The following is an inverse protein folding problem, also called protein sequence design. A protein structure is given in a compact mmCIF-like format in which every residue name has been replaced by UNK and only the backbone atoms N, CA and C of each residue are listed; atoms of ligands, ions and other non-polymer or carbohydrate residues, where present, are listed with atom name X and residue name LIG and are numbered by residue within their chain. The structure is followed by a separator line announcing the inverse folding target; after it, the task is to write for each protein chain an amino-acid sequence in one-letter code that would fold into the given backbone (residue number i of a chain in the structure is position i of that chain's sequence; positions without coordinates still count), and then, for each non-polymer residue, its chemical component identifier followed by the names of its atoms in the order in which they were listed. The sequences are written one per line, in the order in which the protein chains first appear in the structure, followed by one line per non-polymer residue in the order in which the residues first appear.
data_IF_673641076087
#
_entry.id   IF_673641076087
#
_cell.length_a   1.000
_cell.length_b   1.000
_cell.length_c   1.000
_cell.angle_alpha   90.00
_cell.angle_beta   90.00
_cell.angle_gamma   90.00
#
_symmetry.space_group_name_H-M   'P 1'
#
loop_
_entity.id
_entity.type
_entity.pdbx_description
1 polymer ?
#
# COMPACT_ATOMS: atom_id res chain seq x y z
N UNK A 1 11.32 34.71 29.23
CA UNK A 1 10.06 35.19 28.33
C UNK A 1 10.30 34.31 27.08
N UNK A 2 11.70 35.01 26.37
CA UNK A 2 11.60 34.56 25.20
C UNK A 2 11.82 32.47 24.52
N UNK A 3 12.61 32.49 25.93
CA UNK A 3 12.58 30.64 25.06
C UNK A 3 11.26 29.95 25.81
N UNK A 4 10.65 30.21 26.43
CA UNK A 4 8.99 29.63 26.57
C UNK A 4 8.31 29.62 25.12
N UNK A 5 7.99 31.19 24.52
CA UNK A 5 7.20 31.27 23.74
C UNK A 5 8.46 30.28 22.13
N UNK A 6 9.57 30.05 22.11
CA UNK A 6 10.28 29.45 20.92
C UNK A 6 9.59 27.76 21.35
N UNK A 7 9.58 27.15 23.09
CA UNK A 7 9.48 26.11 23.13
C UNK A 7 7.97 25.59 22.66
N UNK A 8 6.93 26.22 22.61
CA UNK A 8 5.38 26.17 22.08
C UNK A 8 5.41 26.42 20.90
N UNK A 9 6.05 27.36 20.10
CA UNK A 9 6.29 27.07 18.29
C UNK A 9 6.56 25.78 18.47
N UNK A 10 7.37 25.42 19.15
CA UNK A 10 7.96 23.69 18.72
C UNK A 10 7.11 22.61 19.00
N UNK A 11 6.42 22.91 19.93
CA UNK A 11 5.79 21.84 20.06
C UNK A 11 4.22 21.82 19.15
N UNK A 12 4.36 22.64 18.84
CA UNK A 12 2.85 23.18 17.69
C UNK A 12 3.73 22.82 16.12
N UNK A 13 4.77 22.66 16.12
CA UNK A 13 5.15 22.02 14.65
C UNK A 13 5.43 20.38 14.68
N UNK A 14 6.12 20.23 15.75
CA UNK A 14 5.68 18.44 16.07
C UNK A 14 4.38 17.83 15.91
N UNK A 15 3.21 18.72 16.83
CA UNK A 15 1.95 18.40 16.73
C UNK A 15 1.56 17.93 15.42
N UNK A 16 1.65 19.40 14.68
CA UNK A 16 1.31 19.27 12.84
C UNK A 16 2.18 18.31 12.18
N UNK A 17 3.05 17.32 12.69
CA UNK A 17 3.86 16.21 12.06
C UNK A 17 3.20 14.81 12.02
N UNK A 18 2.18 14.69 13.28
CA UNK A 18 1.73 13.66 13.75
C UNK A 18 0.38 13.55 12.63
N UNK A 19 0.41 13.70 11.60
CA UNK A 19 -1.02 13.89 10.37
C UNK A 19 -0.70 12.64 9.64
N UNK A 20 -1.42 11.45 9.49
CA UNK A 20 -1.21 10.55 8.65
C UNK A 20 -1.23 11.31 7.19
N UNK A 21 -0.51 10.68 6.42
CA UNK A 21 -0.18 11.28 4.42
C UNK A 21 -1.39 10.73 4.21
N UNK A 22 -2.09 11.55 3.28
CA UNK A 22 -3.00 11.19 2.61
C UNK A 22 -2.95 10.42 1.41
N UNK A 23 -1.94 9.74 0.81
CA UNK A 23 -1.34 9.18 -0.15
C UNK A 23 0.08 8.11 0.41
N UNK A 24 -0.27 7.19 0.89
CA UNK A 24 0.94 6.18 1.20
C UNK A 24 1.02 4.66 0.04
N UNK A 25 2.85 5.04 -0.41
CA UNK A 25 3.25 4.12 -1.28
C UNK A 25 4.19 3.28 -0.70
N UNK A 26 4.20 2.03 -1.14
CA UNK A 26 5.07 0.84 -0.80
C UNK A 26 5.77 0.05 -2.02
N UNK A 27 6.61 -0.49 -2.43
CA UNK A 27 7.29 -0.91 -2.95
C UNK A 27 8.11 -2.21 -2.39
N UNK A 28 8.16 -3.47 -3.14
CA UNK A 28 9.04 -4.36 -2.53
C UNK A 28 9.32 -5.19 -3.43
N UNK A 29 10.99 -5.63 -3.55
CA UNK A 29 11.78 -5.53 -4.57
C UNK A 29 11.47 -7.31 -4.32
N UNK A 30 11.30 -8.28 -5.63
CA UNK A 30 11.25 -9.44 -5.77
C UNK A 30 11.99 -10.18 -5.43
N UNK A 31 13.42 -9.57 -4.43
CA UNK A 31 14.39 -10.60 -3.99
C UNK A 31 14.39 -9.97 -2.34
N UNK A 32 13.50 -8.95 -2.00
CA UNK A 32 12.94 -9.02 -0.56
C UNK A 32 11.24 -9.98 -0.40
N UNK A 33 10.74 -10.26 -1.52
CA UNK A 33 9.51 -11.05 -0.87
C UNK A 33 9.76 -12.73 -0.27
N UNK A 34 9.21 -13.21 0.48
CA UNK A 34 8.87 -14.34 1.42
C UNK A 34 8.29 -15.14 0.77
N UNK A 35 8.93 -16.32 -0.05
CA UNK A 35 8.75 -17.18 -0.74
C UNK A 35 7.25 -16.86 -1.91
N UNK A 36 7.49 -15.35 -2.56
CA UNK A 36 6.47 -15.19 -3.54
C UNK A 36 5.40 -13.96 -2.83
N UNK A 37 5.69 -13.80 -1.61
CA UNK A 37 4.75 -13.18 -1.09
C UNK A 37 5.36 -11.82 -0.91
N UNK A 38 4.49 -10.57 -1.84
CA UNK A 38 5.09 -9.61 -1.21
C UNK A 38 4.26 -8.89 -0.06
N UNK A 39 4.14 -7.98 0.83
CA UNK A 39 4.06 -7.49 1.98
C UNK A 39 3.98 -6.33 2.47
N UNK A 40 2.65 -5.48 2.06
CA UNK A 40 2.51 -4.01 2.25
C UNK A 40 1.41 -3.44 3.38
N UNK A 41 1.98 -2.51 4.13
CA UNK A 41 1.55 -2.50 5.37
C UNK A 41 1.37 -0.92 5.48
N UNK A 42 0.02 -0.42 5.80
CA UNK A 42 -0.83 0.89 5.57
C UNK A 42 -1.15 1.32 6.86
N UNK A 43 -0.95 2.65 7.52
CA UNK A 43 -2.43 3.63 8.29
C UNK A 43 -3.17 3.71 7.56
N UNK A 44 -4.72 3.31 8.01
CA UNK A 44 -6.05 4.09 7.60
C UNK A 44 -6.56 4.38 8.76
N UNK A 45 -7.18 5.77 8.30
CA UNK A 45 -8.25 6.16 9.48
C UNK A 45 -9.82 5.72 9.09
N UNK A 46 -10.15 5.36 10.50
CA UNK A 46 -11.55 4.92 10.48
C UNK A 46 -12.88 6.34 10.20
N UNK A 47 -13.82 6.33 11.10
CA UNK A 47 -14.95 7.45 10.90
C UNK A 47 -15.00 7.67 9.84
N UNK A 48 -15.46 7.60 8.21
CA UNK A 48 -15.79 7.34 7.43
C UNK A 48 -15.03 8.08 6.31
N UNK A 49 -13.45 7.78 6.67
CA UNK A 49 -12.66 7.96 5.60
C UNK A 49 -12.71 6.39 4.45
N UNK A 50 -12.36 7.26 3.94
CA UNK A 50 -12.03 6.14 2.32
C UNK A 50 -11.32 6.54 1.23
N UNK A 51 -10.41 5.19 0.86
CA UNK A 51 -9.41 5.30 0.30
C UNK A 51 -9.30 4.46 -1.39
N UNK A 52 -8.60 4.70 -2.27
CA UNK A 52 -8.47 3.96 -3.55
C UNK A 52 -7.38 3.44 -3.27
N UNK A 53 -6.99 2.09 -4.03
CA UNK A 53 -5.92 1.58 -3.61
C UNK A 53 -5.68 0.95 -5.25
N UNK A 54 -4.30 1.14 -5.55
CA UNK A 54 -3.53 0.83 -6.95
C UNK A 54 -2.42 -0.22 -6.79
N UNK A 55 -2.29 -1.21 -7.53
CA UNK A 55 -1.07 -1.82 -7.79
C UNK A 55 -0.42 -1.57 -9.05
N UNK A 56 0.88 -1.89 -9.22
CA UNK A 56 1.83 -1.76 -10.12
C UNK A 56 2.98 -2.87 -10.22
N UNK A 57 3.52 -3.56 -10.89
CA UNK A 57 4.16 -4.79 -11.02
C UNK A 57 5.39 -3.98 -12.10
N UNK A 58 6.67 -4.14 -11.61
CA UNK A 58 7.67 -3.76 -12.46
C UNK A 58 7.99 -5.51 -13.09
N UNK A 59 8.15 -5.03 -14.58
CA UNK A 59 8.76 -6.57 -14.77
C UNK A 59 10.16 -6.40 -15.42
N UNK A 60 10.96 -7.13 -15.65
CA UNK A 60 12.59 -7.41 -15.83
C UNK A 60 12.70 -6.83 -17.22
N UNK A 61 12.19 -7.46 -18.48
CA UNK A 61 12.36 -7.56 -19.45
C UNK A 61 11.04 -7.09 -20.25
N UNK A 62 10.50 -8.36 -20.08
CA UNK A 62 9.17 -7.73 -21.21
C UNK A 62 7.85 -7.87 -20.68
N UNK A 63 6.83 -7.08 -21.09
CA UNK A 63 5.77 -7.09 -20.53
C UNK A 63 4.90 -8.35 -20.18
N UNK A 64 4.40 -8.30 -18.91
CA UNK A 64 3.65 -9.58 -18.82
C UNK A 64 1.86 -9.36 -18.14
N UNK A 65 1.84 -10.01 -19.15
CA UNK A 65 -0.21 -10.05 -19.04
C UNK A 65 -0.71 -10.70 -18.93
N UNK A 66 -2.23 -10.53 -17.50
CA UNK A 66 -2.92 -11.47 -17.28
C UNK A 66 -2.71 -11.84 -16.11
N UNK A 67 -1.35 -11.53 -15.15
CA UNK A 67 -1.00 -11.89 -14.26
C UNK A 67 -1.53 -12.31 -12.99
N UNK A 68 -1.63 -13.15 -12.34
CA UNK A 68 -3.00 -13.65 -11.08
C UNK A 68 -2.03 -13.66 -10.10
N UNK A 69 -3.09 -12.34 -9.75
CA UNK A 69 -2.09 -12.55 -8.01
C UNK A 69 -3.63 -12.46 -6.91
N UNK A 70 -2.88 -13.38 -5.95
CA UNK A 70 -3.94 -13.46 -4.67
C UNK A 70 -3.61 -12.44 -3.47
N UNK A 71 -4.24 -11.71 -3.15
CA UNK A 71 -4.54 -10.30 -2.41
C UNK A 71 -5.66 -10.89 -1.20
N UNK A 72 -4.60 -10.72 -0.33
CA UNK A 72 -5.13 -10.88 1.51
C UNK A 72 -4.99 -9.92 2.17
N UNK A 73 -5.97 -9.03 2.48
CA UNK A 73 -6.40 -8.05 3.49
C UNK A 73 -6.13 -8.48 4.80
N UNK A 74 -5.83 -7.93 6.01
CA UNK A 74 -5.35 -8.01 7.50
C UNK A 74 -5.90 -6.89 8.16
N UNK A 75 -7.34 -6.74 8.79
CA UNK A 75 -7.46 -5.72 8.74
C UNK A 75 -6.43 -5.82 10.77
N UNK A 76 -6.17 -4.45 11.51
CA UNK A 76 -5.91 -4.52 12.73
C UNK A 76 -6.93 -5.33 13.78
N UNK A 77 -7.88 -5.52 13.83
CA UNK A 77 -8.98 -6.43 14.66
C UNK A 77 -8.67 -7.77 14.39
N UNK A 78 -7.89 -8.21 13.43
CA UNK A 78 -7.79 -9.52 13.05
C UNK A 78 -8.96 -10.91 12.08
N UNK A 79 -9.86 -9.41 11.43
CA UNK A 79 -9.83 -9.75 10.65
C UNK A 79 -9.53 -10.03 9.04
N UNK A 80 -9.83 -11.11 8.02
CA UNK A 80 -8.81 -11.25 6.91
C UNK A 80 -9.89 -11.45 5.95
N UNK A 81 -9.60 -10.89 4.35
CA UNK A 81 -10.41 -10.76 3.36
C UNK A 81 -9.42 -11.46 2.27
N UNK A 82 -9.38 -12.23 1.54
CA UNK A 82 -9.19 -12.85 0.47
C UNK A 82 -9.79 -12.71 -0.71
N UNK A 83 -8.80 -12.75 -1.85
CA UNK A 83 -9.48 -12.60 -3.31
C UNK A 83 -8.55 -12.86 -4.47
N UNK A 84 -8.58 -12.99 -5.59
CA UNK A 84 -7.92 -13.34 -6.33
C UNK A 84 -7.99 -11.90 -7.79
N UNK A 85 -7.00 -11.44 -8.38
CA UNK A 85 -6.97 -10.33 -8.87
C UNK A 85 -6.06 -10.81 -10.23
N UNK A 86 -6.54 -9.85 -11.43
CA UNK A 86 -5.95 -10.23 -12.74
C UNK A 86 -5.57 -8.82 -12.72
N UNK A 87 -4.34 -8.89 -13.34
CA UNK A 87 -3.36 -7.12 -13.88
C UNK A 87 -3.58 -7.71 -15.03
N UNK A 88 -4.15 -6.29 -15.95
CA UNK A 88 -3.90 -6.44 -17.18
C UNK A 88 -2.53 -6.71 -18.27
N UNK A 89 -1.64 -5.87 -17.80
CA UNK A 89 -0.40 -5.73 -17.92
C UNK A 89 0.78 -4.83 -17.11
N UNK A 90 1.90 -5.81 -16.55
CA UNK A 90 3.07 -5.21 -16.06
C UNK A 90 4.09 -5.23 -16.77
N UNK A 91 4.50 -3.62 -17.03
CA UNK A 91 5.67 -3.35 -18.29
C UNK A 91 6.94 -3.02 -16.78
N UNK A 92 8.17 -2.97 -17.79
CA UNK A 92 9.60 -2.42 -17.30
C UNK A 92 9.10 -0.96 -16.19
N UNK A 93 8.09 -0.26 -17.03
CA UNK A 93 8.26 1.21 -16.77
C UNK A 93 7.13 1.27 -15.34
N UNK A 94 6.39 0.21 -15.03
CA UNK A 94 5.68 0.06 -13.73
C UNK A 94 4.26 1.19 -13.87
N UNK A 95 3.41 0.45 -14.58
CA UNK A 95 2.11 1.26 -15.20
C UNK A 95 0.98 0.70 -13.82
N UNK A 96 0.50 1.62 -13.61
CA UNK A 96 -0.19 1.52 -11.97
C UNK A 96 -1.70 1.32 -12.75
N UNK A 97 -2.42 0.08 -12.14
CA UNK A 97 -3.64 -0.29 -12.51
C UNK A 97 -4.39 -0.19 -10.94
N UNK A 98 -5.92 0.89 -11.41
CA UNK A 98 -6.73 0.98 -9.92
C UNK A 98 -6.71 -0.68 -9.25
N UNK A 99 -7.06 -0.75 -7.87
CA UNK A 99 -7.56 -2.08 -7.88
C UNK A 99 -8.95 -2.29 -7.13
N UNK A 100 -9.13 -1.09 -6.01
CA UNK A 100 -9.98 -0.96 -5.59
C UNK A 100 -10.21 0.52 -5.03
N UNK A 101 -11.46 0.74 -5.24
CA UNK A 101 -12.05 2.47 -4.95
C UNK A 101 -12.77 2.30 -4.03
N UNK A 102 -12.71 3.77 -3.35
CA UNK A 102 -13.77 4.17 -1.84
C UNK A 102 -14.09 2.94 -0.84
N UNK A 103 -12.78 2.20 -0.92
CA UNK A 103 -12.47 1.69 0.13
C UNK A 103 -12.46 2.15 1.97
N UNK A 104 -13.33 1.81 2.38
CA UNK A 104 -13.94 2.31 4.24
C UNK A 104 -13.41 1.62 4.76
N UNK A 105 -12.47 1.50 5.75
CA UNK A 105 -11.84 0.91 6.82
C UNK A 105 -12.73 0.61 7.81
N UNK A 106 -13.22 -0.43 8.17
CA UNK A 106 -14.39 -1.12 9.31
C UNK A 106 -13.13 -0.83 10.54
N UNK A 107 -11.83 -0.72 10.40
CA UNK A 107 -11.29 -0.36 11.78
C UNK A 107 -10.08 0.69 11.50
N UNK A 108 -10.38 1.55 12.38
CA UNK A 108 -8.47 2.10 12.26
C UNK A 108 -7.53 1.75 12.29
N UNK A 109 -6.38 1.87 12.04
CA UNK A 109 -5.15 1.47 12.08
C UNK A 109 -4.03 1.21 11.21
N UNK A 110 -3.37 -0.05 11.60
CA UNK A 110 -2.30 -0.97 10.93
C UNK A 110 -3.13 -2.06 10.15
N UNK A 111 -3.15 -1.60 8.56
CA UNK A 111 -3.93 -2.73 7.49
C UNK A 111 -2.57 -3.20 6.95
N UNK A 112 -2.45 -4.54 6.51
CA UNK A 112 -1.73 -5.23 5.91
C UNK A 112 -2.72 -6.01 4.47
N UNK A 113 -1.89 -6.01 3.62
CA UNK A 113 -1.96 -6.39 2.22
C UNK A 113 -0.84 -7.46 1.91
N UNK A 114 -1.45 -8.70 1.89
CA UNK A 114 -0.10 -9.74 1.18
C UNK A 114 -0.75 -10.26 -0.30
N UNK A 115 0.34 -9.87 -0.76
CA UNK A 115 -0.07 -10.90 -2.34
C UNK A 115 0.89 -11.44 -2.53
N UNK A 116 0.40 -12.57 -3.28
CA UNK A 116 1.24 -13.32 -3.46
C UNK A 116 1.08 -13.81 -5.18
N UNK A 117 2.20 -13.87 -6.06
CA UNK A 117 2.05 -14.33 -7.18
C UNK A 117 2.45 -15.29 -7.22
N UNK A 118 2.70 -15.80 -8.73
CA UNK A 118 3.27 -17.19 -9.56
C UNK A 118 4.19 -16.97 -9.34
N UNK A 119 4.84 -18.09 -9.73
CA UNK A 119 6.61 -18.01 -9.72
C UNK A 119 7.37 -17.45 -10.86
N UNK A 120 7.52 -15.83 -10.30
CA UNK A 120 8.33 -15.40 -11.59
C UNK A 120 9.72 -14.79 -11.85
N UNK A 121 10.43 -15.86 -12.36
CA UNK A 121 11.97 -14.51 -12.75
C UNK A 121 11.67 -14.00 -13.70
N UNK A 122 10.33 -13.18 -13.82
CA UNK A 122 10.05 -12.27 -14.36
C UNK A 122 9.77 -10.91 -14.15
N UNK A 123 9.55 -10.97 -12.72
CA UNK A 123 8.69 -10.14 -12.22
C UNK A 123 9.51 -9.34 -11.15
N UNK A 124 10.32 -8.32 -11.35
CA UNK A 124 11.10 -7.08 -10.27
C UNK A 124 10.96 -6.89 -9.50
N UNK A 125 9.67 -6.29 -9.28
CA UNK A 125 8.60 -6.35 -7.70
C UNK A 125 7.09 -5.40 -7.82
N UNK A 126 6.94 -5.64 -6.87
CA UNK A 126 5.34 -4.91 -6.97
C UNK A 126 5.11 -4.00 -6.14
N UNK A 127 3.98 -2.77 -6.19
CA UNK A 127 3.89 -1.81 -5.67
C UNK A 127 2.91 -1.57 -5.34
N UNK A 128 1.91 -0.96 -4.23
CA UNK A 128 1.11 -0.50 -3.65
C UNK A 128 0.70 1.18 -3.46
N UNK A 129 -0.10 1.77 -3.62
CA UNK A 129 -0.68 2.70 -3.30
C UNK A 129 -1.79 2.85 -2.75
N UNK A 130 -2.16 3.47 -1.91
CA UNK A 130 -3.07 4.06 -0.78
C UNK A 130 -3.21 5.18 -1.02
N UNK A 131 -4.62 5.73 -1.42
CA UNK A 131 -4.65 7.57 -1.76
C UNK A 131 -6.00 7.66 -1.06
N UNK A 132 -6.46 8.50 -0.04
CA UNK A 132 -7.39 8.93 0.71
C UNK A 132 -8.03 9.97 -0.14
N UNK A 133 -9.50 9.80 -0.28
CA UNK A 133 -10.58 10.55 -1.00
C UNK A 133 -10.38 11.57 -0.34
#
# INVERSE_FOLDING_TARGET
MRKAALIWLFAALLSSSCSRPDTQESFVRADKALDGVYIFDFELDGNGASYDFSIWGVSRDKAIYGEELRVQWLSPSGSSFSETVYMKCITPSGERELYRSAVAPDAEGKWRIRIRTLPEDELAGLGVICRKR
#
